data_IF_857660800408
#
_entry.id   IF_857660800408
#
_cell.length_a   1.000
_cell.length_b   1.000
_cell.length_c   1.000
_cell.angle_alpha   90.00
_cell.angle_beta   90.00
_cell.angle_gamma   90.00
#
_symmetry.space_group_name_H-M   'P 1'
#
loop_
_entity.id
_entity.type
_entity.pdbx_description
1 polymer ?
#
# COMPACT_ATOMS: atom_id res chain seq x y z
N UNK A 1 23.68 0.47 -12.13
CA UNK A 1 22.66 0.06 -11.13
C UNK A 1 20.99 0.28 -11.18
N UNK A 2 20.60 -0.58 -11.91
CA UNK A 2 19.24 -0.36 -12.32
C UNK A 2 18.08 -0.67 -10.64
N UNK A 3 18.61 -1.47 -10.70
CA UNK A 3 17.95 -2.75 -9.35
C UNK A 3 17.60 -1.72 -7.92
N UNK A 4 18.79 -1.26 -7.91
CA UNK A 4 18.71 0.02 -6.58
C UNK A 4 17.90 0.98 -6.35
N UNK A 5 18.06 2.04 -7.22
CA UNK A 5 16.98 3.04 -7.98
C UNK A 5 16.02 2.65 -8.29
N UNK A 6 15.38 1.70 -8.34
CA UNK A 6 13.75 1.49 -8.79
C UNK A 6 13.28 0.47 -7.01
N UNK A 7 13.93 0.11 -6.17
CA UNK A 7 13.79 -0.21 -4.89
C UNK A 7 13.22 1.13 -4.01
N UNK A 8 14.91 1.97 -4.10
CA UNK A 8 14.42 3.45 -3.49
C UNK A 8 13.54 4.01 -4.40
N UNK A 9 12.83 4.07 -5.45
CA UNK A 9 11.74 4.49 -6.06
C UNK A 9 10.17 4.03 -5.89
N UNK A 10 9.97 2.45 -5.37
CA UNK A 10 9.35 2.07 -4.60
C UNK A 10 9.16 2.48 -3.19
N UNK A 11 10.36 2.69 -2.40
CA UNK A 11 10.22 3.35 -1.06
C UNK A 11 9.93 4.35 -0.77
N UNK A 12 10.14 5.34 -1.47
CA UNK A 12 10.22 6.52 -1.83
C UNK A 12 8.21 7.30 -2.32
N UNK A 13 7.42 6.15 -3.06
CA UNK A 13 6.33 6.39 -3.10
C UNK A 13 5.26 5.50 -2.33
N UNK A 14 6.26 4.75 -1.44
CA UNK A 14 4.66 4.01 -0.21
C UNK A 14 5.09 4.97 0.45
N UNK A 15 5.70 6.34 0.80
CA UNK A 15 5.45 7.33 1.84
C UNK A 15 4.07 7.77 1.56
N UNK A 16 3.48 7.89 0.59
CA UNK A 16 3.20 9.09 0.09
C UNK A 16 1.73 8.21 -0.54
N UNK A 17 1.33 7.23 -0.93
CA UNK A 17 0.23 6.33 -1.23
C UNK A 17 0.70 5.00 -0.75
N UNK A 18 -0.57 4.32 -0.65
CA UNK A 18 -0.33 2.44 -0.13
C UNK A 18 -0.75 1.91 -1.35
N UNK A 19 -0.55 2.27 -2.91
CA UNK A 19 -1.06 1.50 -4.06
C UNK A 19 -0.37 0.23 -3.66
N UNK A 20 -1.54 -0.78 -3.85
CA UNK A 20 -0.89 -2.24 -4.05
C UNK A 20 -0.09 -2.93 -4.66
N UNK A 21 -0.20 -1.76 -6.43
CA UNK A 21 1.11 -2.24 -6.39
C UNK A 21 2.59 -2.07 -6.82
N UNK A 22 2.59 -0.66 -5.80
CA UNK A 22 3.89 -0.31 -5.21
C UNK A 22 4.58 -1.45 -3.96
N UNK A 23 3.17 -1.75 -3.40
CA UNK A 23 3.38 -3.00 -2.16
C UNK A 23 3.99 -4.18 -2.64
N UNK A 24 3.51 -4.61 -4.08
CA UNK A 24 3.61 -5.77 -4.75
C UNK A 24 4.95 -5.70 -5.04
N UNK A 25 5.61 -4.48 -5.81
CA UNK A 25 6.84 -4.61 -6.51
C UNK A 25 8.08 -4.52 -5.21
N UNK A 26 7.54 -3.55 -3.74
CA UNK A 26 8.24 -4.07 -2.95
C UNK A 26 8.95 -5.06 -2.54
N UNK A 27 7.25 -6.34 -2.51
CA UNK A 27 7.34 -7.69 -1.44
C UNK A 27 8.36 -8.63 -3.15
N UNK A 28 8.24 -8.24 -4.17
CA UNK A 28 9.11 -9.11 -5.12
C UNK A 28 9.95 -8.70 -4.82
N UNK A 29 10.28 -7.36 -4.92
CA UNK A 29 11.85 -6.67 -4.91
C UNK A 29 12.63 -7.73 -3.49
N UNK A 30 12.47 -7.57 -2.39
CA UNK A 30 12.36 -7.73 -1.02
C UNK A 30 13.13 -9.80 -1.43
N UNK A 31 11.66 -10.42 -1.95
CA UNK A 31 11.74 -11.44 -2.42
C UNK A 31 13.47 -12.27 -2.80
N UNK A 32 13.93 -11.34 -3.61
CA UNK A 32 14.93 -11.63 -5.16
C UNK A 32 15.92 -11.47 -4.47
N UNK A 33 16.02 -9.94 -3.68
CA UNK A 33 17.26 -9.22 -3.65
C UNK A 33 17.80 -9.77 -2.27
N UNK A 34 16.75 -9.80 -1.53
CA UNK A 34 16.93 -9.79 0.30
C UNK A 34 17.50 -8.95 1.23
N UNK A 35 17.40 -7.59 0.57
CA UNK A 35 18.43 -6.74 1.08
C UNK A 35 17.40 -5.79 1.40
N UNK A 36 16.92 -5.69 2.62
CA UNK A 36 15.90 -4.50 3.05
C UNK A 36 16.92 -2.90 3.28
N UNK A 37 17.88 -2.78 2.94
CA UNK A 37 18.71 -1.97 2.77
C UNK A 37 18.25 -1.03 1.50
N UNK A 38 18.04 -1.67 0.79
CA UNK A 38 17.30 -1.09 -0.57
C UNK A 38 16.20 -0.16 -0.85
N UNK A 39 15.04 -0.47 0.17
CA UNK A 39 13.93 -0.15 0.04
C UNK A 39 13.85 0.66 1.30
N UNK A 40 15.30 1.57 1.63
CA UNK A 40 15.18 2.52 2.44
C UNK A 40 14.88 4.23 1.73
N UNK A 41 13.94 4.98 2.32
CA UNK A 41 14.16 6.39 1.16
C UNK A 41 15.33 7.19 1.29
N UNK A 42 15.20 7.81 0.60
CA UNK A 42 16.29 8.81 0.27
C UNK A 42 17.15 9.87 1.43
N UNK A 43 17.53 9.13 2.34
CA UNK A 43 17.59 10.10 3.76
C UNK A 43 18.84 10.51 4.08
N UNK A 44 19.56 10.04 3.78
CA UNK A 44 21.27 10.71 3.13
C UNK A 44 22.29 10.44 2.49
N UNK A 45 22.81 10.96 1.71
CA UNK A 45 23.95 10.97 0.35
C UNK A 45 24.93 12.35 1.00
N UNK A 46 25.57 12.06 1.79
CA UNK A 46 26.46 13.40 2.07
C UNK A 46 26.36 14.49 1.27
N UNK A 47 26.26 15.65 1.94
CA UNK A 47 26.01 16.80 0.75
C UNK A 47 27.17 16.78 -0.17
N UNK A 48 27.51 16.64 -1.53
CA UNK A 48 29.00 17.25 -1.97
C UNK A 48 29.05 18.65 -1.23
N UNK A 49 30.34 18.85 -1.18
CA UNK A 49 30.39 20.35 -0.12
C UNK A 49 30.31 21.53 -0.63
N UNK A 50 29.47 21.73 -1.83
CA UNK A 50 28.95 22.76 -3.01
C UNK A 50 27.41 22.08 -3.13
N UNK A 51 26.59 22.88 -2.02
CA UNK A 51 25.39 22.76 -2.95
C UNK A 51 24.94 24.05 -3.06
N UNK A 52 25.06 25.00 -4.69
CA UNK A 52 24.91 26.52 -4.88
C UNK A 52 23.19 26.52 -4.78
N UNK A 53 22.77 27.14 -3.74
CA UNK A 53 21.78 28.05 -3.77
C UNK A 53 20.27 26.59 -4.08
N UNK A 54 20.45 25.75 -4.28
CA UNK A 54 18.97 25.23 -4.37
C UNK A 54 19.55 23.79 -4.17
N UNK A 55 19.19 23.03 -3.40
CA UNK A 55 19.17 21.72 -2.72
C UNK A 55 18.02 20.82 -2.91
N UNK A 56 17.64 20.26 -3.67
CA UNK A 56 16.34 19.52 -3.84
C UNK A 56 16.09 18.80 -2.52
N UNK A 57 14.76 19.22 -1.74
CA UNK A 57 14.11 18.65 -0.83
C UNK A 57 14.17 16.79 -1.16
N UNK A 58 14.83 15.69 0.06
CA UNK A 58 14.14 14.56 -0.26
C UNK A 58 12.58 14.48 -0.07
N UNK A 59 12.93 13.21 -0.60
CA UNK A 59 11.49 12.57 -0.71
C UNK A 59 10.71 12.42 0.74
N UNK A 60 12.01 11.90 1.89
CA UNK A 60 11.48 12.10 3.17
C UNK A 60 11.28 13.16 3.97
N UNK A 61 11.88 14.35 3.31
CA UNK A 61 11.84 15.36 4.22
C UNK A 61 10.63 16.15 3.98
N UNK A 62 10.23 15.84 2.94
CA UNK A 62 9.18 16.63 1.69
C UNK A 62 7.63 15.60 2.18
N UNK A 63 7.88 14.26 2.55
CA UNK A 63 6.77 13.67 3.32
C UNK A 63 6.47 13.87 4.69
N UNK A 64 7.77 14.69 5.54
CA UNK A 64 7.46 14.59 7.26
C UNK A 64 6.66 16.28 6.95
N UNK A 65 7.77 17.41 6.26
CA UNK A 65 6.90 18.56 6.11
C UNK A 65 5.13 18.32 5.67
N UNK A 66 5.24 17.63 4.58
CA UNK A 66 3.54 17.29 4.25
C UNK A 66 2.76 16.80 5.28
N UNK A 67 2.79 16.04 6.29
CA UNK A 67 2.06 15.56 6.87
C UNK A 67 2.05 16.27 8.28
N UNK A 68 3.09 17.38 8.43
CA UNK A 68 2.86 18.28 9.55
C UNK A 68 2.45 19.25 9.13
N UNK A 69 1.81 19.59 8.02
CA UNK A 69 0.92 20.74 7.14
C UNK A 69 0.10 20.35 7.65
N UNK A 70 -0.27 19.29 7.16
CA UNK A 70 -2.03 18.47 6.90
C UNK A 70 -2.39 18.53 8.60
N UNK A 71 -1.06 18.04 9.49
CA UNK A 71 -1.60 18.13 10.93
C UNK A 71 -2.19 19.15 11.42
N UNK A 72 -1.16 20.17 11.32
CA UNK A 72 -1.51 21.69 11.47
C UNK A 72 -2.88 22.73 11.18
N UNK A 73 -2.79 22.03 10.00
CA UNK A 73 -4.69 22.63 9.24
C UNK A 73 -5.54 21.74 9.78
N UNK A 74 -5.50 21.19 9.97
CA UNK A 74 -6.57 19.92 10.78
C UNK A 74 -6.85 20.66 12.14
N UNK A 75 -5.31 20.81 13.01
CA UNK A 75 -5.48 21.54 14.30
C UNK A 75 -6.08 23.30 14.20
N UNK A 76 -5.76 23.55 13.11
CA UNK A 76 -6.38 24.86 12.93
C UNK A 76 -8.04 24.72 12.87
N UNK A 77 -8.61 23.71 11.72
CA UNK A 77 -9.88 24.00 11.29
C UNK A 77 -10.68 23.68 12.60
N UNK A 78 -10.11 22.38 13.78
CA UNK A 78 -10.86 21.99 15.12
C UNK A 78 -10.92 23.01 15.44
N UNK A 79 -9.52 23.50 15.76
CA UNK A 79 -9.36 25.06 17.05
C UNK A 79 -10.64 25.86 16.83
N UNK A 80 -9.86 26.60 15.88
CA UNK A 80 -10.10 28.35 15.21
C UNK A 80 -11.69 27.92 14.40
N UNK A 81 -12.76 26.65 14.80
CA UNK A 81 -13.46 26.79 14.08
C UNK A 81 -14.87 27.78 14.51
N UNK A 82 -15.38 28.50 14.17
CA UNK A 82 -16.31 29.54 14.84
C UNK A 82 -17.13 28.60 14.68
N UNK A 83 -18.11 28.61 15.52
CA UNK A 83 -19.39 28.31 16.02
C UNK A 83 -20.02 29.49 16.95
N UNK A 84 -21.57 29.02 16.40
CA UNK A 84 -22.45 29.98 17.37
C UNK A 84 -21.90 31.65 17.78
N UNK A 85 -21.00 32.41 16.60
CA UNK A 85 -20.69 33.47 16.81
C UNK A 85 -19.43 33.78 17.70
N UNK A 86 -18.91 32.66 18.44
CA UNK A 86 -17.62 32.57 19.13
C UNK A 86 -16.67 31.27 18.75
N UNK A 87 -15.62 31.84 19.07
CA UNK A 87 -14.40 30.64 19.34
C UNK A 87 -14.50 29.29 20.66
N UNK A 88 -14.00 28.46 20.70
CA UNK A 88 -13.92 27.75 21.13
C UNK A 88 -13.53 28.27 22.68
N UNK A 89 -13.46 28.09 23.85
CA UNK A 89 -12.53 28.15 25.12
C UNK A 89 -10.81 27.15 24.86
N UNK A 90 -10.57 27.90 25.18
CA UNK A 90 -8.83 27.24 25.70
C UNK A 90 -9.02 25.75 26.36
N UNK A 91 -8.57 24.42 25.60
CA UNK A 91 -8.72 23.31 26.32
C UNK A 91 -7.17 23.18 27.02
N UNK A 92 -7.49 22.37 28.40
CA UNK A 92 -5.89 21.66 28.82
C UNK A 92 -4.82 21.30 27.68
N UNK A 93 -6.10 20.57 26.87
CA UNK A 93 -4.93 19.75 25.79
C UNK A 93 -4.13 20.85 24.55
N UNK A 94 -4.57 22.36 24.70
CA UNK A 94 -4.18 23.56 24.30
C UNK A 94 -2.20 23.75 24.04
N UNK A 95 -2.21 23.32 25.70
CA UNK A 95 -0.87 23.65 25.96
C UNK A 95 0.27 22.54 26.18
N UNK A 96 -0.13 21.19 25.29
CA UNK A 96 0.38 20.08 24.73
C UNK A 96 1.29 20.69 23.31
N UNK A 97 2.36 19.93 23.84
CA UNK A 97 3.10 20.57 22.50
C UNK A 97 2.71 20.07 21.64
N UNK A 98 2.77 20.26 20.29
CA UNK A 98 2.50 20.09 19.02
C UNK A 98 3.58 18.87 18.68
N UNK A 99 2.35 17.53 18.28
CA UNK A 99 3.10 16.78 17.72
C UNK A 99 4.18 16.49 16.82
N UNK A 100 5.37 16.52 16.61
CA UNK A 100 6.39 16.79 15.57
C UNK A 100 6.86 15.08 14.90
N UNK A 101 6.16 14.36 15.59
CA UNK A 101 6.67 13.42 15.19
C UNK A 101 5.95 12.35 14.18
N UNK A 102 7.03 12.00 13.00
CA UNK A 102 6.10 11.55 11.95
C UNK A 102 6.86 9.79 11.37
N UNK A 103 6.48 8.83 11.33
CA UNK A 103 7.12 7.78 11.28
C UNK A 103 6.95 7.78 9.40
N UNK A 104 8.08 7.08 9.21
CA UNK A 104 8.35 7.18 8.18
C UNK A 104 8.94 5.19 7.37
N UNK A 105 8.29 4.80 8.42
CA UNK A 105 8.41 2.95 8.37
C UNK A 105 7.55 2.77 7.75
N UNK A 106 6.90 1.60 7.19
CA UNK A 106 6.34 0.73 6.48
C UNK A 106 6.06 -0.20 7.24
N UNK A 107 4.49 0.11 8.00
CA UNK A 107 4.01 -1.17 8.68
C UNK A 107 2.99 -2.20 8.03
N UNK A 108 2.95 -2.35 6.49
CA UNK A 108 1.94 -3.51 5.85
C UNK A 108 2.60 -4.34 5.89
N UNK A 109 2.02 -5.41 6.85
CA UNK A 109 2.18 -7.14 6.86
C UNK A 109 1.72 -7.70 5.40
N UNK A 110 2.98 -7.84 4.32
CA UNK A 110 3.50 -9.05 3.49
C UNK A 110 3.42 -9.92 3.74
N UNK A 111 3.67 -10.77 5.01
CA UNK A 111 3.30 -11.79 5.15
C UNK A 111 1.44 -12.33 4.92
N UNK A 112 1.08 -11.42 5.57
CA UNK A 112 -0.29 -11.66 5.41
C UNK A 112 -1.11 -12.03 4.15
N UNK A 113 -0.15 -11.22 3.43
CA UNK A 113 -0.95 -11.30 1.91
C UNK A 113 -0.68 -12.97 1.33
N UNK A 114 0.47 -13.78 1.96
CA UNK A 114 0.75 -14.88 1.50
C UNK A 114 -0.38 -15.84 1.94
N UNK A 115 -0.25 -15.22 3.22
CA UNK A 115 -1.88 -16.52 3.88
C UNK A 115 -3.49 -16.05 3.95
N UNK A 116 -3.42 -15.51 2.54
CA UNK A 116 -5.12 -14.63 2.34
C UNK A 116 -5.67 -16.23 2.09
N UNK A 117 -5.33 -17.18 1.04
CA UNK A 117 -6.29 -18.02 0.38
C UNK A 117 -4.72 -19.17 0.84
N UNK A 118 -5.80 -20.46 1.41
CA UNK A 118 -5.60 -21.99 1.74
C UNK A 118 -5.14 -22.77 0.57
N UNK A 119 -4.40 -23.67 0.18
CA UNK A 119 -3.98 -24.61 -1.26
C UNK A 119 -5.62 -25.48 -1.82
N UNK A 120 -6.48 -25.57 -0.36
CA UNK A 120 -7.79 -26.05 -0.40
C UNK A 120 -8.95 -25.21 -1.46
N UNK A 121 -8.87 -23.56 -0.68
CA UNK A 121 -9.66 -22.58 -1.06
C UNK A 121 -8.99 -22.60 -2.67
N UNK A 122 -7.75 -22.17 -2.89
CA UNK A 122 -7.23 -22.61 -4.58
C UNK A 122 -7.94 -23.06 -5.64
N UNK A 123 -8.00 -24.87 -4.38
CA UNK A 123 -8.67 -25.73 -5.33
C UNK A 123 -9.99 -25.47 -5.49
N UNK A 124 -11.15 -25.11 -4.58
CA UNK A 124 -12.06 -24.71 -4.84
C UNK A 124 -12.76 -23.80 -5.89
N UNK A 125 -11.80 -22.14 -5.58
CA UNK A 125 -12.10 -21.07 -6.82
C UNK A 125 -11.70 -21.49 -8.12
N UNK A 126 -11.16 -22.48 -8.28
CA UNK A 126 -10.25 -22.81 -9.68
C UNK A 126 -11.62 -23.82 -10.66
N UNK A 127 -12.12 -24.48 -9.77
CA UNK A 127 -13.39 -25.16 -10.39
C UNK A 127 -14.23 -24.16 -11.09
N UNK A 128 -14.46 -24.96 -12.28
CA UNK A 128 -15.85 -23.63 -13.50
C UNK A 128 -16.60 -24.43 -12.93
N UNK A 129 -17.60 -25.23 -12.26
CA UNK A 129 -18.56 -25.13 -11.96
C UNK A 129 -19.15 -24.00 -10.73
N UNK A 130 -20.27 -23.49 -10.66
CA UNK A 130 -20.54 -22.80 -10.10
C UNK A 130 -21.51 -23.29 -8.79
N UNK A 131 -20.07 -23.43 -7.45
CA UNK A 131 -20.23 -24.29 -6.20
C UNK A 131 -20.86 -23.20 -5.26
N UNK A 132 -21.54 -23.17 -4.23
CA UNK A 132 -22.33 -22.50 -3.32
C UNK A 132 -20.78 -22.25 -2.31
N UNK A 133 -20.35 -23.05 -2.24
CA UNK A 133 -19.06 -22.93 -1.75
C UNK A 133 -17.97 -21.87 -1.98
N UNK A 134 -18.17 -21.71 -3.63
CA UNK A 134 -17.06 -20.53 -4.13
C UNK A 134 -17.20 -19.21 -3.67
N UNK A 135 -19.21 -19.30 -3.77
CA UNK A 135 -19.24 -17.77 -3.57
C UNK A 135 -19.15 -17.38 -1.97
N UNK A 136 -19.08 -18.28 -1.40
CA UNK A 136 -18.63 -18.04 0.15
C UNK A 136 -17.21 -17.93 0.66
N UNK A 137 -16.88 -18.69 -0.04
CA UNK A 137 -14.89 -18.14 0.29
C UNK A 137 -14.59 -16.81 -0.72
N UNK A 138 -15.06 -16.41 -1.80
CA UNK A 138 -14.60 -15.09 -2.45
C UNK A 138 -15.22 -14.02 -1.12
N UNK A 139 -16.57 -14.17 -0.64
CA UNK A 139 -17.58 -13.54 0.21
C UNK A 139 -16.08 -13.15 1.52
N UNK A 140 -15.69 -14.53 2.12
CA UNK A 140 -14.96 -14.50 3.46
C UNK A 140 -13.53 -13.85 2.85
N UNK A 141 -12.91 -14.28 1.83
CA UNK A 141 -11.83 -13.59 1.05
C UNK A 141 -12.10 -12.28 1.11
N UNK A 142 -13.13 -11.61 0.56
CA UNK A 142 -13.11 -9.91 0.32
C UNK A 142 -12.78 -9.18 2.00
N UNK A 143 -13.62 -10.33 2.77
CA UNK A 143 -13.10 -9.65 4.42
C UNK A 143 -12.11 -9.68 5.01
N UNK A 144 -11.14 -10.93 4.58
CA UNK A 144 -9.72 -11.03 4.49
C UNK A 144 -8.69 -10.01 3.82
N UNK A 145 -9.01 -9.57 2.57
CA UNK A 145 -8.91 -8.34 1.94
C UNK A 145 -8.79 -7.40 2.57
N UNK A 146 -10.33 -7.14 2.62
CA UNK A 146 -10.15 -5.72 3.56
C UNK A 146 -9.75 -5.48 4.56
N UNK A 147 -8.99 -6.08 5.32
CA UNK A 147 -7.87 -5.96 6.53
C UNK A 147 -7.15 -4.97 5.93
N UNK A 148 -6.26 -5.72 5.12
CA UNK A 148 -5.30 -5.11 4.70
C UNK A 148 -5.40 -3.59 3.29
N UNK A 149 -6.61 -4.19 2.71
CA UNK A 149 -7.03 -3.08 1.88
C UNK A 149 -8.55 -2.44 2.17
N UNK A 150 -8.83 -1.44 2.60
CA UNK A 150 -9.98 -1.71 3.66
C UNK A 150 -11.22 -0.87 2.64
N UNK A 151 -10.82 -0.01 1.06
CA UNK A 151 -11.58 0.24 -0.15
C UNK A 151 -12.20 -0.91 -1.19
N UNK A 152 -11.08 -2.51 -0.80
CA UNK A 152 -11.23 -3.27 -1.66
C UNK A 152 -12.53 -3.88 -2.32
N UNK A 153 -12.97 -4.44 -2.98
CA UNK A 153 -14.08 -5.10 -3.72
C UNK A 153 -13.32 -5.83 -4.75
N UNK A 154 -14.29 -6.93 -4.49
CA UNK A 154 -14.38 -8.28 -5.62
C UNK A 154 -14.75 -7.80 -7.16
N UNK A 155 -13.92 -8.19 -7.84
CA UNK A 155 -14.81 -7.53 -9.41
C UNK A 155 -14.48 -8.79 -10.02
N UNK A 156 -13.42 -9.61 -10.38
CA UNK A 156 -13.38 -11.03 -11.54
C UNK A 156 -12.60 -12.11 -10.17
N UNK A 157 -13.38 -12.97 -11.00
CA UNK A 157 -12.39 -14.63 -10.83
C UNK A 157 -12.26 -14.89 -12.34
N UNK A 158 -11.57 -15.28 -13.04
CA UNK A 158 -10.94 -15.91 -14.53
C UNK A 158 -10.24 -16.79 -13.98
N UNK A 159 -10.11 -17.65 -15.35
CA UNK A 159 -9.27 -18.76 -15.53
C UNK A 159 -8.46 -18.31 -17.07
N UNK A 160 -7.51 -18.07 -17.29
CA UNK A 160 -6.99 -17.73 -18.71
C UNK A 160 -5.32 -17.70 -19.12
N UNK A 161 -5.28 -18.63 -20.15
CA UNK A 161 -3.76 -18.82 -20.98
C UNK A 161 -3.27 -17.16 -21.19
N UNK A 162 -4.19 -16.58 -21.78
CA UNK A 162 -3.78 -14.67 -22.15
C UNK A 162 -3.64 -14.07 -21.33
N UNK A 163 -2.68 -13.41 -21.90
CA UNK A 163 -2.18 -12.40 -20.75
C UNK A 163 -3.25 -11.30 -20.82
N UNK A 164 -4.01 -10.49 -19.49
CA UNK A 164 -4.72 -10.06 -19.57
C UNK A 164 -4.34 -8.35 -18.60
N UNK A 165 -5.25 -7.49 -18.56
CA UNK A 165 -5.11 -6.62 -17.55
C UNK A 165 -6.01 -6.62 -16.42
N UNK A 166 -5.71 -5.98 -14.99
CA UNK A 166 -7.29 -5.82 -14.31
C UNK A 166 -7.88 -4.62 -14.92
N UNK A 167 -8.98 -4.18 -14.97
CA UNK A 167 -9.83 -3.33 -15.66
C UNK A 167 -9.29 -2.12 -14.67
N UNK A 168 -9.47 -2.06 -13.14
CA UNK A 168 -9.23 -0.40 -12.47
C UNK A 168 -7.57 -0.49 -12.03
N UNK A 169 -7.54 1.02 -11.53
CA UNK A 169 -6.15 1.19 -11.53
C UNK A 169 -5.41 0.39 -10.62
N UNK A 170 -6.11 0.40 -9.16
CA UNK A 170 -5.46 -0.38 -8.13
C UNK A 170 -5.74 -1.69 -8.12
N UNK A 171 -5.23 -2.18 -8.74
CA UNK A 171 -5.48 -3.97 -8.42
C UNK A 171 -4.88 -5.04 -7.53
N UNK A 172 -5.59 -5.62 -6.99
CA UNK A 172 -4.98 -6.64 -6.43
C UNK A 172 -5.40 -7.71 -6.88
N UNK A 173 -4.41 -8.31 -7.43
CA UNK A 173 -4.52 -9.81 -7.79
C UNK A 173 -3.68 -11.08 -7.21
N UNK A 174 -4.53 -11.88 -7.01
CA UNK A 174 -4.13 -13.23 -6.44
C UNK A 174 -4.45 -14.08 -6.96
N UNK A 175 -3.22 -15.03 -7.19
CA UNK A 175 -3.09 -16.43 -7.73
C UNK A 175 -3.92 -17.26 -6.87
N UNK A 176 -4.74 -17.87 -8.30
CA UNK A 176 -5.37 -19.45 -7.52
C UNK A 176 -5.00 -20.39 -8.47
N UNK A 177 -3.95 -20.61 -8.82
CA UNK A 177 -3.09 -21.21 -9.39
C UNK A 177 -2.85 -22.57 -8.08
N UNK A 178 -2.00 -23.75 -8.32
CA UNK A 178 -1.77 -24.87 -7.54
C UNK A 178 -0.58 -24.66 -6.75
N UNK A 179 -0.01 -24.06 -7.69
CA UNK A 179 0.87 -24.12 -7.27
C UNK A 179 1.86 -23.00 -6.53
N UNK A 180 1.40 -21.95 -7.07
CA UNK A 180 1.46 -20.23 -6.89
C UNK A 180 0.35 -19.76 -5.61
N UNK A 181 -0.35 -20.57 -5.25
CA UNK A 181 -1.64 -20.39 -4.74
C UNK A 181 -1.12 -18.97 -3.54
N UNK A 182 -2.32 -18.31 -3.28
CA UNK A 182 -1.91 -16.53 -2.76
C UNK A 182 -1.09 -16.09 -2.94
N UNK A 183 -0.60 -15.83 -4.40
CA UNK A 183 0.59 -15.56 -5.01
C UNK A 183 0.21 -13.99 -5.71
N UNK A 184 0.80 -12.62 -5.14
CA UNK A 184 0.38 -11.46 -5.24
C UNK A 184 0.82 -10.98 -6.77
N UNK A 185 -0.16 -11.47 -8.03
CA UNK A 185 0.53 -11.22 -9.27
C UNK A 185 -0.16 -9.59 -9.38
N UNK A 186 1.06 -9.27 -10.80
CA UNK A 186 0.34 -7.89 -11.37
C UNK A 186 -0.80 -7.53 -11.67
N UNK A 187 -0.79 -6.04 -12.02
CA UNK A 187 -1.99 -5.84 -12.83
C UNK A 187 -2.07 -6.80 -14.22
N UNK A 188 -1.24 -7.04 -14.67
CA UNK A 188 -0.92 -7.30 -15.79
C UNK A 188 -0.52 -8.97 -15.56
N UNK A 189 -1.51 -10.16 -15.90
CA UNK A 189 -1.39 -11.25 -15.11
C UNK A 189 -1.97 -12.59 -16.43
N UNK A 190 -1.65 -13.33 -16.05
CA UNK A 190 -1.85 -15.03 -16.57
C UNK A 190 -2.19 -15.75 -15.86
N UNK A 191 -2.87 -16.91 -16.06
CA UNK A 191 -3.55 -18.11 -15.03
C UNK A 191 -4.72 -18.07 -14.54
N UNK A 192 -4.98 -18.78 -13.55
CA UNK A 192 -5.99 -18.58 -12.53
C UNK A 192 -5.94 -17.34 -12.03
N UNK A 193 -6.53 -16.49 -11.60
CA UNK A 193 -6.41 -15.68 -10.79
C UNK A 193 -7.88 -14.68 -10.39
N UNK A 194 -7.99 -14.03 -9.11
CA UNK A 194 -8.74 -13.21 -8.70
C UNK A 194 -8.39 -12.01 -8.58
N UNK A 195 -9.53 -11.18 -9.04
CA UNK A 195 -8.83 -9.52 -8.77
C UNK A 195 -10.01 -8.56 -7.92
N UNK A 196 -9.40 -8.24 -7.11
CA UNK A 196 -9.85 -7.04 -6.30
C UNK A 196 -9.84 -5.50 -6.58
N UNK A 197 -10.70 -4.37 -6.87
CA UNK A 197 -10.12 -3.07 -6.96
C UNK A 197 -10.59 -2.49 -5.18
N UNK A 198 -9.22 -1.36 -5.73
CA UNK A 198 -9.48 -0.71 -4.34
C UNK A 198 -9.53 0.77 -5.13
#
# INVERSE_FOLDING_TARGET
>A
MRGSEAARSVANFLLFDDNPLMQRNKHIYNKQYKKEELFLPDQVVRPPQRCPEYCPKRMLDIHKQRTLEERYLKFIEEKFKYVDNEFPPEMQDDRKKFDTYVSAEDKFDYAAVQKLLSPAECKALRSIFPDIQGEQILEELEGRVKLLWPTAKFEERSCSRKSRSAACPRPVVLSIENDDCSEWLGAMHTGCAVVFCT
#
